data_IF_138284256508
#
_entry.id   IF_138284256508
#
_cell.length_a   1.000
_cell.length_b   1.000
_cell.length_c   1.000
_cell.angle_alpha   90.00
_cell.angle_beta   90.00
_cell.angle_gamma   90.00
#
_symmetry.space_group_name_H-M   'P 1'
#
loop_
_entity.id
_entity.type
_entity.pdbx_description
1 polymer ?
#
# COMPACT_ATOMS: atom_id res chain seq x y z
N UNK A 1 23.34 -14.51 37.25
CA UNK A 1 23.89 -14.07 35.61
C UNK A 1 22.44 -13.59 34.89
N UNK A 2 22.29 -12.32 34.72
CA UNK A 2 21.57 -12.04 33.77
C UNK A 2 21.87 -11.32 32.02
N UNK A 3 21.31 -12.32 31.77
CA UNK A 3 21.79 -12.59 30.18
C UNK A 3 21.51 -10.96 29.38
N UNK A 4 22.31 -10.42 29.07
CA UNK A 4 22.45 -9.63 28.26
C UNK A 4 21.44 -9.50 27.04
N UNK A 5 20.42 -9.11 27.12
CA UNK A 5 19.64 -9.04 25.73
C UNK A 5 20.38 -8.16 24.93
N UNK A 6 20.63 -8.47 23.81
CA UNK A 6 21.08 -7.67 23.01
C UNK A 6 20.11 -6.81 22.55
N UNK A 7 20.25 -5.60 23.11
CA UNK A 7 18.86 -4.70 23.35
C UNK A 7 19.12 -3.54 21.86
N UNK A 8 17.85 -4.37 20.59
CA UNK A 8 17.49 -3.82 19.75
C UNK A 8 17.18 -1.98 20.11
N UNK A 9 17.33 -1.22 19.33
CA UNK A 9 17.14 0.37 19.80
C UNK A 9 15.55 0.26 20.62
N UNK A 10 15.39 0.57 21.69
CA UNK A 10 13.91 0.27 21.90
C UNK A 10 12.77 1.32 21.31
N UNK A 11 13.43 2.51 20.55
CA UNK A 11 12.02 3.13 19.90
C UNK A 11 12.22 2.66 18.53
N UNK A 12 12.89 2.00 17.89
CA UNK A 12 12.65 0.95 16.58
C UNK A 12 11.90 -0.39 17.56
N UNK A 13 12.24 -1.22 18.55
CA UNK A 13 11.43 -1.98 18.68
C UNK A 13 9.44 -1.66 18.87
N UNK A 14 9.63 -1.06 19.64
CA UNK A 14 8.00 0.15 20.06
C UNK A 14 7.51 0.34 18.71
N UNK A 15 8.04 0.65 17.25
CA UNK A 15 7.41 1.15 16.37
C UNK A 15 7.11 0.11 15.15
N UNK A 16 7.93 -1.15 15.43
CA UNK A 16 7.80 -2.49 14.86
C UNK A 16 6.62 -3.26 15.89
N UNK A 17 7.11 -3.13 17.10
CA UNK A 17 5.69 -3.80 18.00
C UNK A 17 4.20 -3.32 17.85
N UNK A 18 4.05 -1.61 17.52
CA UNK A 18 3.11 -0.98 16.91
C UNK A 18 2.36 -1.25 15.53
N UNK A 19 3.35 -1.41 14.64
CA UNK A 19 2.91 -1.52 13.30
C UNK A 19 2.79 -2.97 13.10
N UNK A 20 2.92 -4.27 13.66
CA UNK A 20 2.62 -6.08 13.72
C UNK A 20 1.56 -5.40 14.36
N UNK A 21 1.13 -5.01 15.70
CA UNK A 21 -0.50 -4.85 16.19
C UNK A 21 -1.41 -4.76 15.22
N UNK A 22 -1.09 -3.37 14.75
CA UNK A 22 -2.14 -2.77 13.65
C UNK A 22 -2.60 -3.80 12.56
N UNK A 23 -0.78 -4.46 11.76
CA UNK A 23 -1.39 -5.34 10.78
C UNK A 23 -2.26 -6.55 11.01
N UNK A 24 -1.90 -7.03 12.37
CA UNK A 24 -2.83 -8.16 13.11
C UNK A 24 -3.96 -8.15 13.03
N UNK A 25 -4.51 -6.59 13.56
CA UNK A 25 -5.84 -6.39 13.66
C UNK A 25 -6.91 -6.31 12.32
N UNK A 26 -5.84 -5.49 11.28
CA UNK A 26 -6.52 -5.30 9.70
C UNK A 26 -6.80 -6.51 9.35
N UNK A 27 -5.55 -7.82 9.31
CA UNK A 27 -5.81 -9.11 8.95
C UNK A 27 -7.09 -9.52 9.67
N UNK A 28 -7.26 -9.61 10.65
CA UNK A 28 -8.55 -10.43 11.35
C UNK A 28 -9.80 -9.52 11.17
N UNK A 29 -9.89 -8.20 11.03
CA UNK A 29 -10.95 -7.77 10.30
C UNK A 29 -11.20 -7.57 8.78
N UNK A 30 -10.33 -7.39 8.06
CA UNK A 30 -10.10 -7.64 6.29
C UNK A 30 -10.81 -9.06 6.22
N UNK A 31 -9.73 -10.38 7.29
CA UNK A 31 -10.47 -11.52 6.72
C UNK A 31 -11.75 -11.76 6.86
N UNK A 32 -12.39 -11.07 8.17
CA UNK A 32 -13.78 -11.31 8.40
C UNK A 32 -14.62 -10.86 7.53
N UNK A 33 -14.51 -9.51 7.09
CA UNK A 33 -15.19 -8.50 6.03
C UNK A 33 -15.26 -8.99 4.37
N UNK A 34 -13.86 -9.56 4.09
CA UNK A 34 -13.80 -9.98 2.51
C UNK A 34 -14.92 -11.58 2.05
N UNK A 35 -14.90 -12.03 3.65
CA UNK A 35 -15.68 -13.50 3.38
C UNK A 35 -17.01 -13.44 3.13
N UNK A 36 -17.81 -12.24 3.64
CA UNK A 36 -19.32 -11.68 2.88
C UNK A 36 -19.25 -11.91 1.29
N UNK A 37 -18.07 -11.50 0.27
CA UNK A 37 -17.99 -10.91 -0.86
C UNK A 37 -17.46 -12.53 -1.42
N UNK A 38 -17.48 -13.68 -0.74
CA UNK A 38 -16.67 -15.27 -0.93
C UNK A 38 -15.46 -15.06 -1.36
N UNK A 39 -15.00 -14.01 -1.06
CA UNK A 39 -13.13 -14.02 -1.40
C UNK A 39 -12.68 -14.33 0.19
N UNK A 40 -11.43 -14.02 0.16
CA UNK A 40 -10.12 -14.73 1.58
C UNK A 40 -9.05 -13.85 1.21
N UNK A 41 -8.90 -12.98 2.51
CA UNK A 41 -7.34 -12.32 2.53
C UNK A 41 -6.46 -13.68 2.83
N UNK A 42 -5.06 -13.41 1.87
CA UNK A 42 -4.00 -14.15 2.51
C UNK A 42 -3.03 -12.82 2.49
N UNK A 43 -2.28 -13.12 3.69
CA UNK A 43 -1.14 -12.84 4.20
C UNK A 43 0.12 -13.67 4.54
N UNK A 44 -0.13 -14.92 3.97
CA UNK A 44 1.07 -15.41 4.22
C UNK A 44 1.23 -16.86 2.80
N UNK A 45 2.62 -16.92 2.42
CA UNK A 45 2.59 -17.94 1.56
C UNK A 45 2.34 -19.30 1.85
N UNK A 46 2.60 -20.02 0.71
CA UNK A 46 2.17 -21.22 1.30
C UNK A 46 3.36 -22.36 2.40
N UNK A 47 2.78 -22.86 3.23
CA UNK A 47 3.41 -23.07 4.11
C UNK A 47 5.22 -24.66 3.54
N UNK A 48 6.07 -24.56 4.20
CA UNK A 48 7.16 -24.82 3.87
C UNK A 48 6.57 -26.56 4.05
N UNK A 49 6.94 -27.38 3.25
CA UNK A 49 6.24 -28.77 3.30
C UNK A 49 7.86 -29.68 4.11
N UNK A 50 8.91 -29.01 4.10
CA UNK A 50 9.96 -29.68 5.18
C UNK A 50 9.94 -29.27 6.46
N UNK A 51 9.42 -28.15 7.25
CA UNK A 51 9.45 -27.33 8.09
C UNK A 51 7.75 -27.02 8.93
N UNK A 52 6.79 -27.06 8.01
CA UNK A 52 5.73 -26.58 8.52
C UNK A 52 5.07 -25.46 8.74
N UNK A 53 6.62 -24.37 8.46
CA UNK A 53 6.67 -22.92 8.93
C UNK A 53 5.82 -22.23 7.34
N UNK A 54 4.89 -21.54 8.02
CA UNK A 54 4.25 -20.58 6.55
C UNK A 54 5.69 -19.52 5.79
N UNK A 55 5.35 -19.06 5.38
CA UNK A 55 6.87 -18.83 4.05
C UNK A 55 5.79 -17.08 3.85
N UNK A 56 6.52 -16.43 2.83
CA UNK A 56 6.28 -14.89 2.66
C UNK A 56 5.22 -14.98 1.42
N UNK A 57 4.22 -14.09 1.39
CA UNK A 57 3.50 -14.20 0.15
C UNK A 57 4.05 -13.55 -0.92
N UNK A 58 4.60 -14.55 -1.50
CA UNK A 58 5.40 -14.02 -3.24
C UNK A 58 4.18 -13.92 -3.66
N UNK A 59 3.94 -12.71 -4.64
CA UNK A 59 3.79 -12.81 -6.19
C UNK A 59 4.90 -12.31 -7.50
N UNK A 60 4.64 -12.50 -8.40
CA UNK A 60 5.87 -12.47 -8.99
C UNK A 60 5.76 -11.02 -10.31
N UNK A 61 6.14 -10.79 -11.28
CA UNK A 61 6.24 -9.97 -12.02
C UNK A 61 6.54 -10.76 -13.53
N UNK A 62 6.34 -9.88 -14.68
CA UNK A 62 6.48 -10.39 -16.40
C UNK A 62 7.84 -11.26 -16.47
N UNK A 63 8.82 -10.96 -15.63
CA UNK A 63 10.17 -11.24 -15.57
C UNK A 63 10.18 -12.28 -14.95
N UNK A 64 9.90 -12.64 -13.74
CA UNK A 64 9.95 -13.72 -12.79
C UNK A 64 10.51 -13.15 -11.31
N UNK A 65 10.66 -11.72 -11.15
CA UNK A 65 10.84 -10.95 -9.88
C UNK A 65 10.01 -11.08 -8.97
N UNK A 66 10.17 -11.62 -7.78
CA UNK A 66 9.67 -12.10 -6.71
C UNK A 66 9.32 -10.63 -5.92
N UNK A 67 8.54 -10.02 -5.56
CA UNK A 67 7.76 -9.25 -4.51
C UNK A 67 7.26 -9.83 -3.53
N UNK A 68 7.74 -9.58 -2.21
CA UNK A 68 7.04 -9.63 -0.80
C UNK A 68 5.53 -8.92 -0.71
N UNK A 69 4.53 -9.21 -1.00
CA UNK A 69 3.14 -8.64 -0.29
C UNK A 69 2.71 -8.85 1.14
N UNK A 70 2.03 -7.65 1.40
CA UNK A 70 1.58 -7.88 3.55
C UNK A 70 0.44 -8.82 3.42
N UNK A 71 -0.26 -8.54 2.52
CA UNK A 71 -1.43 -9.05 2.14
C UNK A 71 -2.09 -8.84 1.13
N UNK A 72 -3.30 -9.81 -0.21
CA UNK A 72 -4.06 -10.27 -1.11
C UNK A 72 -5.45 -10.34 -0.86
N UNK A 73 -5.91 -9.81 -1.38
CA UNK A 73 -7.53 -10.09 -1.55
C UNK A 73 -7.78 -11.41 -2.48
N UNK A 74 -8.10 -12.52 -2.60
CA UNK A 74 -8.05 -13.05 -3.36
C UNK A 74 -9.92 -13.77 -4.01
N UNK A 75 -10.05 -13.90 -5.07
CA UNK A 75 -11.64 -14.79 -5.21
C UNK A 75 -11.39 -16.64 -4.47
N UNK A 76 -12.40 -17.27 -4.62
CA UNK A 76 -12.43 -18.75 -4.30
C UNK A 76 -11.10 -19.53 -4.92
N UNK A 77 -10.71 -19.09 -6.77
CA UNK A 77 -9.86 -19.37 -7.16
C UNK A 77 -8.93 -19.81 -7.10
N UNK A 78 -8.54 -18.68 -6.02
CA UNK A 78 -7.23 -18.21 -5.17
C UNK A 78 -6.43 -17.19 -6.46
N UNK A 79 -7.43 -16.78 -7.49
CA UNK A 79 -7.05 -15.04 -8.29
C UNK A 79 -6.74 -13.85 -7.47
N UNK A 80 -5.63 -13.20 -7.41
CA UNK A 80 -5.50 -11.96 -6.51
C UNK A 80 -6.55 -11.11 -6.78
N UNK A 81 -7.22 -10.37 -6.19
CA UNK A 81 -8.26 -9.16 -6.83
C UNK A 81 -8.00 -7.69 -6.50
N UNK A 82 -7.65 -7.92 -4.87
CA UNK A 82 -6.96 -6.35 -4.52
C UNK A 82 -5.32 -7.14 -3.72
N UNK A 83 -4.36 -5.92 -3.95
CA UNK A 83 -3.52 -5.99 -3.30
C UNK A 83 -3.45 -5.09 -1.94
N UNK A 84 -2.81 -5.35 -0.83
CA UNK A 84 -3.20 -4.98 0.47
C UNK A 84 -1.80 -4.69 0.95
N UNK A 85 -1.21 -3.15 1.14
CA UNK A 85 0.13 -3.46 2.14
C UNK A 85 0.25 -2.38 3.56
N UNK A 86 0.48 -2.83 4.22
CA UNK A 86 0.74 -2.31 5.40
C UNK A 86 2.32 -1.50 5.96
N UNK A 87 2.16 0.20 6.00
CA UNK A 87 3.29 0.46 6.41
C UNK A 87 3.60 1.77 7.55
N UNK A 88 4.12 1.23 8.71
CA UNK A 88 4.24 2.11 9.55
C UNK A 88 5.27 2.98 9.47
N UNK A 89 5.49 4.34 9.16
CA UNK A 89 6.83 4.99 9.49
C UNK A 89 6.25 6.21 10.43
N UNK A 90 7.57 6.24 11.66
CA UNK A 90 7.43 6.94 12.96
C UNK A 90 8.05 8.50 12.02
N UNK A 91 9.22 8.47 11.54
CA UNK A 91 9.94 9.67 11.03
C UNK A 91 9.80 9.61 9.47
N UNK A 92 9.85 10.91 9.05
CA UNK A 92 9.39 11.03 7.58
C UNK A 92 10.02 10.67 6.20
N UNK A 93 11.50 10.72 6.88
CA UNK A 93 13.11 10.99 6.11
C UNK A 93 12.84 9.43 5.52
N UNK A 94 12.30 8.45 5.54
CA UNK A 94 12.13 7.40 4.98
C UNK A 94 10.47 6.76 3.63
N UNK A 95 10.19 8.57 3.75
CA UNK A 95 8.45 7.94 3.43
C UNK A 95 8.76 8.01 1.89
N UNK A 96 9.53 8.93 1.02
CA UNK A 96 9.98 8.54 -0.27
C UNK A 96 10.41 6.87 -1.01
N UNK A 97 11.08 6.67 -0.26
CA UNK A 97 11.77 5.60 -0.74
C UNK A 97 10.87 4.28 -0.33
N UNK A 98 10.19 3.96 0.79
CA UNK A 98 8.73 3.22 0.91
C UNK A 98 8.11 3.12 0.47
N UNK A 99 7.14 4.54 -0.24
CA UNK A 99 6.69 4.73 -0.94
C UNK A 99 6.59 4.28 -2.25
N UNK A 100 8.00 4.74 -2.88
CA UNK A 100 8.22 4.27 -4.48
C UNK A 100 8.54 2.94 -4.31
N UNK A 101 8.89 2.09 -3.64
CA UNK A 101 9.14 0.48 -3.65
C UNK A 101 7.95 0.18 -3.83
N UNK A 102 6.46 0.50 -3.09
CA UNK A 102 5.42 -0.05 -2.91
C UNK A 102 4.91 -0.01 -4.17
N UNK A 103 4.94 1.25 -4.94
CA UNK A 103 4.50 1.80 -6.33
C UNK A 103 5.01 0.87 -6.94
N UNK A 104 6.25 0.36 -7.46
CA UNK A 104 7.50 -0.12 -8.19
C UNK A 104 6.43 -1.20 -7.95
N UNK A 105 6.58 -2.31 -6.85
CA UNK A 105 6.29 -3.44 -6.78
C UNK A 105 4.16 -4.21 -7.23
N UNK A 106 3.72 -3.16 -6.95
CA UNK A 106 2.44 -3.01 -6.88
C UNK A 106 1.94 -2.81 -8.55
N UNK A 107 2.61 -2.04 -9.24
CA UNK A 107 2.78 -1.87 -10.70
C UNK A 107 2.90 -3.01 -11.43
N UNK A 108 4.50 -3.49 -10.91
CA UNK A 108 4.99 -5.07 -11.86
C UNK A 108 3.80 -6.22 -11.47
N UNK A 109 3.70 -6.49 -10.08
CA UNK A 109 2.81 -7.62 -10.19
C UNK A 109 1.09 -6.53 -10.59
N UNK A 110 0.74 -6.27 -10.75
CA UNK A 110 -0.45 -5.71 -11.54
C UNK A 110 -0.56 -6.10 -12.96
N UNK A 111 0.45 -5.65 -13.62
CA UNK A 111 0.95 -5.97 -15.01
C UNK A 111 0.87 -7.48 -15.45
N UNK A 112 1.32 -8.39 -14.54
CA UNK A 112 1.06 -10.25 -14.48
C UNK A 112 -0.34 -10.53 -14.30
N UNK A 113 -0.74 -9.66 -13.22
CA UNK A 113 -2.30 -10.58 -12.92
C UNK A 113 -3.48 -9.29 -13.08
N UNK A 114 -4.13 -10.12 -14.33
CA UNK A 114 -4.97 -8.88 -14.88
C UNK A 114 -6.31 -9.16 -13.94
N UNK A 115 -6.22 -9.85 -13.09
CA UNK A 115 -7.64 -10.12 -12.52
C UNK A 115 -7.74 -9.00 -11.07
N UNK A 116 -5.97 -8.56 -10.99
CA UNK A 116 -6.18 -7.49 -10.26
C UNK A 116 -6.78 -5.52 -10.24
N UNK A 117 -8.02 -5.75 -9.56
CA UNK A 117 -8.47 -4.63 -9.48
C UNK A 117 -8.19 -3.30 -9.14
N UNK A 118 -7.39 -3.70 -7.73
CA UNK A 118 -7.16 -2.55 -6.88
C UNK A 118 -5.89 -2.41 -5.82
N UNK A 119 -5.07 -1.20 -5.94
CA UNK A 119 -4.34 -1.44 -4.67
C UNK A 119 -4.33 -1.14 -3.75
N UNK A 120 -4.64 -0.92 -2.30
CA UNK A 120 -4.71 -0.45 -1.32
C UNK A 120 -3.41 -0.44 -0.22
N UNK A 121 -2.83 0.32 0.03
CA UNK A 121 -1.94 1.29 0.82
C UNK A 121 -2.21 1.69 2.34
N UNK A 122 -2.39 1.05 3.84
CA UNK A 122 -3.14 1.64 4.80
C UNK A 122 -1.34 2.08 6.02
N UNK A 123 -1.52 3.69 5.66
CA UNK A 123 -0.12 3.89 6.00
C UNK A 123 -0.42 4.81 7.69
N UNK A 124 0.30 4.27 8.52
CA UNK A 124 0.43 4.33 9.73
C UNK A 124 1.62 5.83 9.98
N UNK A 125 1.46 6.77 11.19
CA UNK A 125 2.65 7.24 11.30
C UNK A 125 2.46 8.68 10.48
N UNK A 126 3.72 8.93 10.44
CA UNK A 126 4.30 9.76 9.98
C UNK A 126 4.80 10.25 8.41
N UNK A 127 3.23 10.28 7.87
CA UNK A 127 3.74 10.44 6.51
C UNK A 127 3.51 11.91 5.34
N UNK A 128 4.37 11.98 4.99
CA UNK A 128 4.20 13.11 3.78
C UNK A 128 3.46 13.45 2.74
N UNK A 129 2.91 14.75 2.70
CA UNK A 129 1.65 15.08 1.73
C UNK A 129 2.34 14.54 0.14
N UNK A 130 3.51 14.84 0.15
CA UNK A 130 4.15 14.41 -1.33
C UNK A 130 4.67 12.67 -1.65
N UNK A 131 4.92 12.48 -0.35
CA UNK A 131 4.99 10.62 -0.47
C UNK A 131 3.35 10.44 -0.59
N UNK A 132 2.45 10.91 0.05
CA UNK A 132 1.07 10.51 -0.42
C UNK A 132 0.35 10.63 -2.14
N UNK A 133 1.13 11.80 -2.12
CA UNK A 133 0.23 12.54 -3.83
C UNK A 133 1.34 11.61 -4.51
N UNK A 134 2.60 11.05 -4.63
CA UNK A 134 3.23 10.19 -5.32
C UNK A 134 2.22 8.56 -5.72
N UNK A 135 2.03 7.90 -4.64
CA UNK A 135 1.71 6.95 -4.29
C UNK A 135 -0.03 6.94 -5.23
N UNK A 136 -0.64 8.12 -4.64
CA UNK A 136 -2.04 8.25 -5.37
C UNK A 136 -1.77 8.26 -7.29
N UNK A 137 -0.92 8.65 -7.52
CA UNK A 137 -0.44 9.02 -9.25
C UNK A 137 -0.21 7.49 -9.32
N UNK A 138 0.18 6.47 -8.88
CA UNK A 138 0.09 5.15 -9.32
C UNK A 138 -1.12 4.44 -8.99
N UNK A 139 -1.97 4.90 -8.56
CA UNK A 139 -3.34 4.21 -8.90
C UNK A 139 -3.49 3.64 -7.37
N UNK A 140 -3.25 3.87 -6.35
CA UNK A 140 -3.28 3.36 -5.18
C UNK A 140 -4.03 4.29 -4.04
N UNK A 141 -5.18 3.65 -3.70
CA UNK A 141 -5.94 3.84 -2.60
C UNK A 141 -5.43 4.11 -1.31
N UNK A 142 -5.60 5.49 -0.42
CA UNK A 142 -4.71 5.70 0.45
C UNK A 142 -5.44 5.45 1.62
N UNK A 143 -5.12 4.83 2.92
CA UNK A 143 -6.22 5.08 4.14
C UNK A 143 -4.58 4.99 5.26
N UNK A 144 -5.21 6.09 5.47
CA UNK A 144 -3.79 7.22 6.53
C UNK A 144 -4.48 6.98 8.04
N UNK A 145 -3.73 6.43 8.90
CA UNK A 145 -3.85 6.51 10.46
C UNK A 145 -2.88 8.04 11.12
N UNK A 146 -2.85 8.69 11.55
CA UNK A 146 -1.63 9.75 11.82
C UNK A 146 -1.24 9.03 12.61
N UNK A 147 0.01 9.93 12.95
CA UNK A 147 0.70 9.71 13.98
C UNK A 147 0.18 10.09 15.20
N UNK A 148 -0.23 11.15 15.07
CA UNK A 148 -0.90 12.00 16.59
C UNK A 148 -1.87 10.96 16.99
N UNK A 149 -2.33 10.62 16.47
CA UNK A 149 -3.65 9.40 16.74
C UNK A 149 -2.87 7.93 17.63
N UNK A 150 -2.15 7.86 16.96
CA UNK A 150 -1.07 6.30 17.45
C UNK A 150 -0.47 7.38 19.07
N UNK A 151 0.18 8.34 19.06
CA UNK A 151 0.36 8.81 20.62
C UNK A 151 -0.40 9.36 21.11
N UNK A 152 -1.65 9.35 21.06
CA UNK A 152 -3.02 10.07 21.62
C UNK A 152 -3.28 8.22 22.58
N UNK A 153 -3.17 7.66 21.55
CA UNK A 153 -3.78 6.04 22.25
C UNK A 153 -2.49 5.40 23.44
N UNK A 154 -1.61 5.43 23.12
CA UNK A 154 -0.34 4.96 23.39
C UNK A 154 -0.14 6.35 25.15
N UNK A 155 -0.92 7.67 24.70
CA UNK A 155 -0.98 8.17 25.56
C UNK A 155 -1.70 7.44 27.04
N UNK A 156 -2.79 7.20 26.62
CA UNK A 156 -4.24 6.54 27.93
C UNK A 156 -3.08 5.36 28.40
N UNK A 157 -1.77 4.73 28.11
CA UNK A 157 -1.79 3.74 28.74
C UNK A 157 -0.35 4.47 29.52
N UNK A 158 -0.29 5.17 29.35
CA UNK A 158 1.29 6.54 30.17
C UNK A 158 2.11 6.14 29.14
N UNK A 159 1.77 5.70 27.84
CA UNK A 159 3.40 5.56 27.16
C UNK A 159 3.38 7.07 26.05
N UNK A 160 4.74 7.18 26.46
CA UNK A 160 4.82 8.77 25.58
C UNK A 160 5.80 7.87 24.35
N UNK A 161 4.97 8.82 23.25
CA UNK A 161 5.57 8.06 21.58
C UNK A 161 5.96 9.23 20.93
N UNK A 162 5.94 10.35 21.33
CA UNK A 162 6.30 12.05 20.64
C UNK A 162 7.38 12.35 20.91
N UNK A 163 8.76 11.74 21.53
CA UNK A 163 10.24 11.80 21.94
C UNK A 163 10.80 12.24 20.44
N UNK A 164 12.25 12.78 20.36
CA UNK A 164 12.81 13.37 19.85
C UNK A 164 13.65 12.11 19.69
N UNK A 165 14.33 11.72 18.07
CA UNK A 165 15.28 11.17 18.04
C UNK A 165 16.81 10.67 18.94
N UNK A 166 16.91 11.70 19.86
CA UNK A 166 17.68 11.79 20.52
C UNK A 166 17.64 11.27 22.21
N UNK A 167 16.39 11.23 22.34
CA UNK A 167 15.50 10.91 23.97
C UNK A 167 15.70 9.55 24.39
N UNK A 168 16.63 9.38 24.49
CA UNK A 168 17.33 7.78 24.74
C UNK A 168 15.89 6.94 25.35
N UNK A 169 16.71 7.86 26.97
CA UNK A 169 15.28 7.51 28.13
C UNK A 169 14.43 7.27 27.77
N UNK A 170 13.47 8.25 27.14
CA UNK A 170 12.05 8.61 27.14
C UNK A 170 11.46 7.18 26.41
N UNK A 171 12.48 6.50 25.44
CA UNK A 171 12.01 5.28 24.38
C UNK A 171 12.06 4.20 25.65
N UNK A 172 13.30 3.81 26.19
CA UNK A 172 13.50 2.74 26.68
C UNK A 172 12.20 2.56 27.40
N UNK A 173 11.94 3.91 28.23
CA UNK A 173 10.84 3.54 29.46
C UNK A 173 9.34 3.48 28.84
N UNK A 174 9.72 3.69 27.45
CA UNK A 174 7.92 3.99 26.51
C UNK A 174 8.07 2.23 26.31
N UNK A 175 8.79 1.59 25.80
CA UNK A 175 9.16 -0.23 25.33
C UNK A 175 8.95 -0.89 26.53
N UNK A 176 9.68 -0.57 27.95
CA UNK A 176 9.14 -1.04 28.82
C UNK A 176 7.75 -1.09 29.20
N UNK A 177 7.25 0.27 29.29
CA UNK A 177 5.73 0.30 29.73
C UNK A 177 4.82 -0.82 28.61
N UNK A 178 5.47 -0.10 27.35
CA UNK A 178 4.33 -1.30 26.73
C UNK A 178 4.13 -2.56 26.42
N UNK A 179 6.07 -3.16 26.64
CA UNK A 179 5.52 -4.71 27.69
C UNK A 179 4.96 -5.10 28.58
N UNK A 180 4.94 -4.16 29.32
CA UNK A 180 3.98 -4.20 30.41
C UNK A 180 2.06 -4.72 30.28
N UNK A 181 1.76 -3.82 29.10
CA UNK A 181 0.42 -4.16 28.25
C UNK A 181 -0.06 -5.64 28.23
N UNK A 182 -1.12 -6.07 28.67
CA UNK A 182 -1.12 -7.22 28.50
C UNK A 182 -1.30 -7.09 26.84
N UNK A 183 -2.23 -8.47 26.26
CA UNK A 183 -2.16 -9.08 24.61
C UNK A 183 -3.82 -7.98 24.28
N UNK A 184 -4.48 -8.02 25.16
CA UNK A 184 -6.29 -7.74 25.16
C UNK A 184 -5.88 -6.18 24.76
N UNK A 185 -4.69 -5.43 25.85
CA UNK A 185 -4.56 -4.19 25.68
C UNK A 185 -4.07 -3.56 24.14
N UNK A 186 -2.56 -4.24 24.06
CA UNK A 186 -2.22 -4.06 22.66
C UNK A 186 -2.82 -4.11 21.88
N UNK A 187 -4.01 -5.70 21.48
CA UNK A 187 -5.34 -5.58 20.45
C UNK A 187 -6.21 -4.51 20.68
N UNK A 188 -6.90 -3.89 21.73
CA UNK A 188 -7.84 -2.79 21.61
C UNK A 188 -7.04 -1.24 21.56
N UNK A 189 -5.53 -1.10 21.74
CA UNK A 189 -4.96 -0.13 21.03
C UNK A 189 -5.20 -0.40 19.77
N UNK A 190 -4.86 -1.64 18.69
CA UNK A 190 -4.74 -1.64 17.99
C UNK A 190 -5.83 -1.30 17.04
N UNK A 191 -7.02 -2.17 17.44
CA UNK A 191 -8.48 -1.75 17.06
C UNK A 191 -8.75 -0.55 16.88
N UNK A 192 -8.58 0.45 18.13
CA UNK A 192 -9.06 1.60 17.93
C UNK A 192 -8.12 2.86 17.01
N UNK A 193 -7.28 2.48 16.91
CA UNK A 193 -5.74 2.63 15.41
C UNK A 193 -6.88 2.79 14.55
N UNK A 194 -6.99 1.58 14.35
CA UNK A 194 -8.14 1.06 12.99
C UNK A 194 -9.41 1.91 12.46
N UNK A 195 -9.86 2.24 13.51
CA UNK A 195 -11.48 2.48 13.57
C UNK A 195 -11.97 3.41 12.71
N UNK A 196 -10.97 4.20 12.46
CA UNK A 196 -11.13 5.57 12.03
C UNK A 196 -11.28 4.94 10.10
N UNK A 197 -10.39 4.34 9.89
CA UNK A 197 -10.53 4.32 8.63
C UNK A 197 -11.50 2.93 8.02
N UNK A 198 -11.75 2.26 8.91
CA UNK A 198 -12.85 1.15 8.46
C UNK A 198 -13.80 1.28 7.31
N UNK A 199 -14.44 2.33 7.68
CA UNK A 199 -15.71 2.90 6.76
C UNK A 199 -15.32 3.63 5.50
N UNK A 200 -14.02 4.03 5.39
CA UNK A 200 -13.84 4.32 3.77
C UNK A 200 -12.88 3.00 3.10
N UNK A 201 -12.62 2.01 4.02
CA UNK A 201 -11.77 1.02 3.47
C UNK A 201 -12.58 -0.21 3.38
N UNK A 202 -13.64 -0.26 3.83
CA UNK A 202 -14.98 -1.07 3.87
C UNK A 202 -16.02 -0.49 2.12
N UNK A 203 -15.83 0.47 2.05
CA UNK A 203 -16.63 1.10 1.01
C UNK A 203 -15.40 1.03 -0.39
N UNK A 204 -14.20 1.30 -0.38
CA UNK A 204 -13.27 0.97 -1.41
C UNK A 204 -13.18 -0.47 -1.93
N UNK A 205 -13.28 -1.09 -1.05
CA UNK A 205 -13.21 -3.00 -1.31
C UNK A 205 -14.67 -3.29 -1.46
N UNK A 206 -15.51 -2.95 -1.30
CA UNK A 206 -16.97 -3.53 -1.33
C UNK A 206 -17.53 -2.91 -3.01
N UNK A 207 -17.08 -1.52 -3.63
CA UNK A 207 -16.92 -1.06 -5.05
C UNK A 207 -16.53 -1.81 -5.54
N UNK A 208 -14.90 -2.15 -4.79
CA UNK A 208 -13.78 -3.11 -5.97
C UNK A 208 -14.29 -4.78 -6.33
N UNK A 209 -15.07 -5.40 -5.29
CA UNK A 209 -15.38 -6.69 -5.25
C UNK A 209 -17.26 -6.96 -5.60
N UNK A 210 -18.20 -5.83 -5.41
CA UNK A 210 -19.14 -5.60 -6.36
C UNK A 210 -19.31 -6.36 -7.98
N UNK A 211 -19.71 -7.62 -8.20
CA UNK A 211 -20.10 -8.28 -9.22
C UNK A 211 -21.38 -7.73 -9.91
N UNK A 212 -21.92 -6.81 -9.25
CA UNK A 212 -23.48 -6.64 -9.55
C UNK A 212 -23.31 -5.65 -10.57
N UNK A 213 -22.29 -4.96 -10.39
CA UNK A 213 -22.34 -3.49 -10.78
C UNK A 213 -21.51 -4.16 -12.52
N UNK A 214 -21.82 -3.42 -13.41
CA UNK A 214 -21.91 -3.54 -14.87
C UNK A 214 -20.51 -2.99 -15.62
N UNK A 215 -19.33 -4.29 -16.15
CA UNK A 215 -17.84 -3.85 -16.21
C UNK A 215 -18.23 -2.39 -17.83
N UNK A 216 -17.87 -1.40 -17.41
CA UNK A 216 -17.72 -0.43 -18.68
C UNK A 216 -16.27 -0.37 -18.89
N UNK A 217 -15.74 0.43 -20.04
CA UNK A 217 -15.02 0.75 -20.56
C UNK A 217 -14.75 1.85 -20.07
N UNK A 218 -13.76 2.55 -18.60
CA UNK A 218 -13.66 3.35 -18.40
C UNK A 218 -12.75 4.31 -19.06
N UNK A 219 -11.18 4.11 -19.66
CA UNK A 219 -10.32 4.26 -20.72
C UNK A 219 -9.61 3.50 -21.48
N UNK A 220 -9.26 3.90 -22.64
CA UNK A 220 -8.06 2.98 -23.33
C UNK A 220 -7.28 3.65 -23.55
N UNK A 221 -5.49 3.25 -23.35
CA UNK A 221 -4.73 3.61 -22.72
C UNK A 221 -3.94 2.83 -24.77
N UNK A 222 -3.52 3.68 -25.57
CA UNK A 222 -2.28 3.29 -26.53
C UNK A 222 -1.08 4.04 -26.41
N UNK A 223 -0.12 2.96 -26.06
CA UNK A 223 0.87 3.29 -26.07
C UNK A 223 1.86 2.82 -27.16
N UNK A 224 2.45 3.86 -28.11
CA UNK A 224 3.33 3.39 -29.22
C UNK A 224 4.76 3.61 -28.89
N UNK A 225 5.81 2.57 -29.59
CA UNK A 225 6.99 2.56 -29.25
C UNK A 225 7.67 2.22 -30.27
N UNK A 226 8.89 3.60 -29.94
CA UNK A 226 9.56 3.64 -31.86
C UNK A 226 10.68 2.66 -31.22
N UNK A 227 11.30 2.56 -32.41
CA UNK A 227 12.93 1.58 -32.31
C UNK A 227 14.00 3.04 -31.69
N UNK A 228 14.10 3.70 -31.43
CA UNK A 228 15.12 4.32 -30.76
C UNK A 228 14.60 4.78 -29.26
N UNK A 229 13.23 4.07 -28.80
CA UNK A 229 13.03 4.22 -27.41
C UNK A 229 12.04 5.55 -26.75
N UNK A 230 11.86 6.21 -28.20
CA UNK A 230 10.57 7.37 -27.68
C UNK A 230 9.28 6.46 -27.14
N UNK A 231 8.18 7.10 -26.76
CA UNK A 231 6.82 6.43 -26.02
C UNK A 231 6.07 7.71 -26.18
N UNK A 232 5.71 7.35 -27.19
CA UNK A 232 4.05 8.32 -26.89
C UNK A 232 2.87 7.57 -26.57
N UNK A 233 2.14 8.40 -25.91
CA UNK A 233 0.83 7.86 -25.06
C UNK A 233 -0.61 8.63 -25.23
N UNK A 234 -1.26 8.27 -25.50
CA UNK A 234 -3.27 8.34 -26.17
C UNK A 234 -3.84 8.12 -24.99
N UNK A 235 -4.51 8.64 -24.36
CA UNK A 235 -5.54 8.22 -23.54
C UNK A 235 -7.18 8.82 -24.13
N UNK A 236 -8.33 7.70 -24.69
CA UNK A 236 -9.33 7.70 -25.05
C UNK A 236 -10.00 6.89 -23.46
N UNK A 237 -11.09 7.80 -24.10
CA UNK A 237 -12.69 7.27 -23.27
C UNK A 237 -13.54 6.17 -23.61
N UNK A 238 -13.75 5.80 -24.81
CA UNK A 238 -14.42 4.47 -25.39
C UNK A 238 -13.17 3.83 -26.24
N UNK A 239 -13.48 2.80 -26.70
CA UNK A 239 -13.00 1.73 -27.53
C UNK A 239 -13.02 1.74 -29.57
N UNK A 240 -14.43 3.26 -29.09
CA UNK A 240 -14.28 3.83 -30.79
C UNK A 240 -13.24 5.05 -30.97
N UNK A 241 -13.71 5.42 -30.02
CA UNK A 241 -12.33 6.85 -30.35
C UNK A 241 -10.85 6.46 -30.52
N UNK A 242 -10.88 5.00 -29.74
CA UNK A 242 -9.42 4.85 -29.96
C UNK A 242 -8.94 3.94 -31.39
N UNK A 243 -10.12 3.29 -31.80
CA UNK A 243 -10.13 2.87 -33.61
C UNK A 243 -9.67 4.21 -34.49
N UNK A 244 -10.89 4.90 -34.34
CA UNK A 244 -11.01 5.88 -35.00
C UNK A 244 -9.60 6.90 -35.22
N UNK A 245 -9.38 6.92 -33.95
CA UNK A 245 -7.74 7.61 -34.12
C UNK A 245 -6.57 6.55 -34.86
N UNK A 246 -6.85 5.53 -34.37
CA UNK A 246 -6.15 4.32 -35.56
C UNK A 246 -6.01 4.10 -37.08
N UNK A 247 -7.74 4.64 -37.43
CA UNK A 247 -7.87 4.86 -38.70
C UNK A 247 -7.11 5.73 -39.23
N UNK A 248 -7.15 7.24 -38.78
CA UNK A 248 -6.47 8.27 -39.27
C UNK A 248 -5.07 8.68 -38.68
N UNK A 249 -4.25 7.35 -38.45
CA UNK A 249 -2.96 7.60 -37.49
C UNK A 249 -1.95 7.90 -39.00
N UNK A 250 -1.43 8.85 -38.43
CA UNK A 250 -0.24 9.29 -39.53
C UNK A 250 1.00 8.92 -38.42
N UNK A 251 1.87 8.44 -38.61
CA UNK A 251 3.25 7.94 -38.33
C UNK A 251 4.16 9.94 -38.24
N UNK A 252 4.06 10.24 -39.15
CA UNK A 252 4.80 11.28 -39.70
C UNK A 252 4.38 12.69 -38.56
N UNK A 253 3.06 12.87 -38.38
CA UNK A 253 2.49 13.86 -37.43
C UNK A 253 2.57 13.47 -36.10
N UNK A 254 2.50 12.45 -35.87
CA UNK A 254 2.73 11.69 -34.28
C UNK A 254 3.73 11.67 -33.89
N UNK A 255 5.14 11.50 -34.47
CA UNK A 255 6.63 11.18 -34.09
C UNK A 255 6.76 12.90 -34.12
N UNK A 256 6.51 13.77 -34.72
CA UNK A 256 6.65 15.19 -35.12
C UNK A 256 6.80 15.57 -33.12
N UNK A 257 8.09 16.03 -32.72
CA UNK A 257 8.35 16.28 -31.50
C UNK A 257 8.33 18.32 -31.09
N UNK A 258 7.18 18.37 -31.51
CA UNK A 258 7.19 20.14 -31.87
C UNK A 258 5.86 20.77 -30.26
N UNK A 259 5.20 19.37 -30.28
CA UNK A 259 4.62 19.24 -28.45
C UNK A 259 5.25 18.79 -27.74
N UNK A 260 6.41 18.60 -27.55
CA UNK A 260 7.38 17.75 -26.40
C UNK A 260 7.94 19.28 -25.60
N UNK A 261 7.55 18.56 -24.35
CA UNK A 261 7.61 19.12 -23.39
C UNK A 261 9.63 19.48 -23.01
N UNK A 262 9.84 20.55 -22.47
CA UNK A 262 11.37 21.26 -22.30
C UNK A 262 11.20 20.37 -20.87
N UNK A 263 12.46 20.82 -20.47
CA UNK A 263 13.08 20.21 -18.82
C UNK A 263 12.18 21.58 -18.06
N UNK A 264 11.86 22.53 -18.51
CA UNK A 264 11.64 23.64 -17.85
C UNK A 264 10.26 23.70 -17.79
N UNK A 265 9.01 22.91 -18.57
CA UNK A 265 7.59 22.91 -18.62
C UNK A 265 7.61 22.37 -17.13
N UNK A 266 6.49 23.04 -16.40
CA UNK A 266 6.01 22.26 -14.93
C UNK A 266 4.40 21.99 -15.38
N UNK A 267 3.66 20.96 -15.10
CA UNK A 267 2.39 20.92 -15.39
C UNK A 267 1.50 22.08 -14.36
N UNK A 268 0.14 22.43 -14.95
CA UNK A 268 -0.42 23.48 -14.47
C UNK A 268 -0.63 22.89 -13.07
N UNK A 269 -0.54 23.07 -11.74
CA UNK A 269 -1.06 22.85 -10.52
C UNK A 269 -2.28 23.26 -10.26
N UNK A 270 -3.25 22.94 -10.41
CA UNK A 270 -4.77 22.61 -10.20
C UNK A 270 -4.66 23.22 -8.68
N UNK A 271 -4.83 24.35 -8.18
CA UNK A 271 -5.24 24.91 -6.94
C UNK A 271 -6.81 24.32 -6.53
N UNK A 272 -6.14 23.11 -5.56
CA UNK A 272 -7.60 22.34 -4.95
C UNK A 272 -7.33 22.79 -3.32
#
# INVERSE_FOLDING_TARGET
>A
MRAEQNTQNPGSALGEAIGASMERALNEYLSQWVAQFGCRLISRGEANPKTGKETKLLLYDNFGTAYNMDAVIANESMQPLILVEYKYIRYKKHNRDKGSWLCTAHNAVRRRHSSIRSSIAILAGSWSQTSRAMMRSHDINLFVIPFEKITELLRRHGIKFDWGEKDRDVAVESWAKYQLLTETEKRQVAEEMIADIKPALEAAISKTLDNSVAREVEKVVLEIHTTIGEVKRFDFKSVGDALDFLEDFSFEEILSNADALTLWDRPSVGED
#
